data_IF_083275642426
#
_entry.id   IF_083275642426
#
_cell.length_a   1.000
_cell.length_b   1.000
_cell.length_c   1.000
_cell.angle_alpha   90.00
_cell.angle_beta   90.00
_cell.angle_gamma   90.00
#
_symmetry.space_group_name_H-M   'P 1'
#
loop_
_entity.id
_entity.type
_entity.pdbx_description
1 polymer ?
#
# COMPACT_ATOMS: atom_id res chain seq x y z
N UNK A 1 -29.26 -45.63 2.42
CA UNK A 1 -29.30 -44.68 1.89
C UNK A 1 -28.84 -43.39 2.09
N UNK A 2 -28.21 -42.99 3.46
CA UNK A 2 -27.71 -41.99 3.72
C UNK A 2 -25.95 -41.42 3.40
N UNK A 3 -25.36 -42.91 2.98
CA UNK A 3 -23.93 -42.24 2.22
C UNK A 3 -24.01 -41.84 1.09
N UNK A 4 -24.81 -42.30 0.31
CA UNK A 4 -24.77 -41.99 -1.07
C UNK A 4 -25.59 -40.32 -0.97
N UNK A 5 -26.52 -40.28 -0.69
CA UNK A 5 -26.63 -38.43 -0.39
C UNK A 5 -26.06 -37.59 -0.09
N UNK A 6 -24.61 -38.12 0.69
CA UNK A 6 -23.34 -37.36 1.25
C UNK A 6 -22.52 -36.98 0.24
N UNK A 7 -22.25 -37.92 -0.67
CA UNK A 7 -21.34 -38.38 -1.57
C UNK A 7 -21.54 -37.22 -2.65
N UNK A 8 -23.14 -37.29 -3.20
CA UNK A 8 -23.56 -36.80 -4.44
C UNK A 8 -23.69 -34.93 -3.84
N UNK A 9 -24.04 -34.87 -2.68
CA UNK A 9 -24.32 -33.55 -1.68
C UNK A 9 -22.65 -33.06 -2.00
N UNK A 10 -21.78 -33.13 -2.21
CA UNK A 10 -20.01 -33.07 -1.75
C UNK A 10 -19.35 -32.88 -2.76
N UNK A 11 -19.77 -33.14 -4.35
CA UNK A 11 -19.55 -33.61 -5.52
C UNK A 11 -19.93 -32.09 -6.49
N UNK A 12 -21.22 -31.87 -5.93
CA UNK A 12 -22.20 -30.66 -6.18
C UNK A 12 -21.80 -29.00 -5.93
N UNK A 13 -21.29 -29.37 -4.31
CA UNK A 13 -20.75 -28.21 -3.78
C UNK A 13 -19.06 -28.28 -4.16
N UNK A 14 -18.75 -29.19 -4.79
CA UNK A 14 -17.16 -28.99 -5.08
C UNK A 14 -17.07 -27.77 -6.60
N UNK A 15 -18.10 -28.60 -7.63
CA UNK A 15 -17.69 -28.17 -8.82
C UNK A 15 -18.87 -26.42 -8.99
N UNK A 16 -19.71 -26.20 -7.96
CA UNK A 16 -20.27 -25.09 -8.00
C UNK A 16 -19.78 -23.82 -7.57
N UNK A 17 -18.09 -24.29 -6.59
CA UNK A 17 -16.98 -23.55 -5.97
C UNK A 17 -16.61 -23.31 -6.81
N UNK A 18 -16.09 -24.10 -7.84
CA UNK A 18 -15.04 -24.02 -9.01
C UNK A 18 -15.74 -23.22 -10.04
N UNK A 19 -16.69 -23.37 -10.52
CA UNK A 19 -17.19 -22.17 -11.91
C UNK A 19 -18.11 -21.08 -11.12
N UNK A 20 -18.22 -21.14 -9.82
CA UNK A 20 -18.36 -20.03 -9.15
C UNK A 20 -16.96 -18.55 -9.10
N UNK A 21 -15.70 -19.26 -8.56
CA UNK A 21 -14.29 -19.15 -8.35
C UNK A 21 -14.03 -18.53 -9.81
N UNK A 22 -14.39 -19.57 -11.11
CA UNK A 22 -13.76 -18.99 -12.27
C UNK A 22 -14.50 -17.66 -12.87
N UNK A 23 -15.71 -17.89 -12.81
CA UNK A 23 -16.51 -16.84 -13.02
C UNK A 23 -16.29 -15.25 -12.56
N UNK A 24 -15.54 -15.47 -10.80
CA UNK A 24 -15.39 -14.13 -10.66
C UNK A 24 -13.93 -13.54 -11.03
N UNK A 25 -13.07 -14.67 -10.95
CA UNK A 25 -11.62 -14.36 -11.78
C UNK A 25 -12.30 -13.89 -13.37
N UNK A 26 -12.78 -14.34 -14.29
CA UNK A 26 -13.00 -13.19 -15.12
C UNK A 26 -14.04 -12.35 -15.10
N UNK A 27 -14.65 -11.92 -14.10
CA UNK A 27 -15.39 -10.76 -13.95
C UNK A 27 -14.50 -9.55 -13.69
N UNK A 28 -13.26 -9.98 -12.50
CA UNK A 28 -12.35 -8.99 -11.93
C UNK A 28 -10.96 -8.97 -13.21
N UNK A 29 -10.98 -9.98 -14.24
CA UNK A 29 -9.95 -9.52 -15.02
C UNK A 29 -9.54 -7.71 -15.83
N UNK A 30 -10.72 -7.34 -16.39
CA UNK A 30 -10.91 -5.78 -16.25
C UNK A 30 -10.10 -4.59 -15.27
N UNK A 31 -10.79 -5.19 -14.03
CA UNK A 31 -10.52 -4.51 -12.78
C UNK A 31 -8.90 -4.58 -12.85
N UNK A 32 -8.76 -5.68 -12.86
CA UNK A 32 -7.09 -5.75 -12.78
C UNK A 32 -6.29 -5.16 -13.57
N UNK A 33 -6.52 -5.46 -14.72
CA UNK A 33 -6.66 -4.61 -16.28
C UNK A 33 -6.09 -3.25 -15.83
N UNK A 34 -7.40 -2.55 -15.43
CA UNK A 34 -7.23 -0.76 -15.02
C UNK A 34 -6.61 -0.50 -13.81
N UNK A 35 -6.64 -1.38 -12.74
CA UNK A 35 -5.44 -0.97 -11.61
C UNK A 35 -4.19 -1.00 -12.10
N UNK A 36 -3.60 -2.11 -13.07
CA UNK A 36 -2.65 -2.26 -13.97
C UNK A 36 -2.25 -1.27 -14.56
N UNK A 37 -2.99 -0.45 -15.67
CA UNK A 37 -2.58 0.66 -15.95
C UNK A 37 -2.34 1.92 -15.39
N UNK A 38 -3.55 1.95 -14.49
CA UNK A 38 -3.01 3.17 -12.98
C UNK A 38 -1.75 3.03 -12.58
N UNK A 39 -1.35 1.56 -11.98
CA UNK A 39 -0.38 1.54 -11.64
C UNK A 39 0.82 2.11 -12.67
N UNK A 40 0.97 1.84 -13.23
CA UNK A 40 2.21 1.82 -14.62
C UNK A 40 2.13 2.99 -14.97
N UNK A 41 0.64 4.10 -15.30
CA UNK A 41 1.03 5.23 -15.78
C UNK A 41 1.13 6.78 -14.55
N UNK A 42 0.77 6.25 -13.52
CA UNK A 42 0.81 7.22 -12.27
C UNK A 42 1.86 6.42 -11.11
N UNK A 43 2.69 7.36 -10.96
CA UNK A 43 3.79 7.26 -10.40
C UNK A 43 3.48 6.91 -8.69
N UNK A 44 2.80 7.35 -8.38
CA UNK A 44 2.19 7.51 -6.80
C UNK A 44 1.73 5.76 -6.96
N UNK A 45 1.13 5.56 -7.89
CA UNK A 45 0.42 3.69 -7.45
C UNK A 45 1.89 2.38 -8.24
N UNK A 46 2.63 2.87 -8.59
CA UNK A 46 3.75 2.05 -8.88
C UNK A 46 3.71 0.53 -7.90
N UNK A 47 3.83 1.00 -6.51
CA UNK A 47 3.92 -0.09 -5.53
C UNK A 47 2.68 -1.05 -5.53
N UNK A 48 1.32 -1.45 -6.22
CA UNK A 48 0.22 -1.62 -6.33
C UNK A 48 0.17 -2.76 -7.37
N UNK A 49 1.28 -3.14 -7.84
CA UNK A 49 1.81 -3.98 -8.75
C UNK A 49 2.31 -5.17 -8.24
N UNK A 50 3.43 -4.93 -6.74
CA UNK A 50 3.92 -5.93 -6.16
C UNK A 50 2.89 -6.27 -5.05
N UNK A 51 2.21 -5.76 -4.66
CA UNK A 51 0.84 -6.08 -3.87
C UNK A 51 0.55 -7.38 -3.80
N UNK A 52 -0.72 -7.73 -5.39
CA UNK A 52 -1.02 -8.94 -5.43
C UNK A 52 0.48 -10.35 -5.73
N UNK A 53 1.18 -9.39 -5.94
CA UNK A 53 2.70 -10.67 -6.35
C UNK A 53 2.81 -11.51 -4.77
N UNK A 54 3.17 -10.31 -4.11
CA UNK A 54 3.21 -10.70 -2.75
C UNK A 54 2.61 -11.28 -1.92
N UNK A 55 1.17 -10.90 -2.19
CA UNK A 55 -0.17 -12.13 -1.63
C UNK A 55 -0.15 -13.15 -2.08
N UNK A 56 0.22 -13.46 -3.16
CA UNK A 56 0.31 -14.97 -3.73
C UNK A 56 1.50 -15.46 -3.76
N UNK A 57 2.55 -14.71 -3.34
CA UNK A 57 3.58 -15.17 -2.63
C UNK A 57 3.92 -15.99 -0.80
N UNK A 58 2.84 -15.07 -0.45
CA UNK A 58 2.29 -15.38 1.39
C UNK A 58 1.43 -16.86 1.40
N UNK A 59 0.36 -16.27 0.63
CA UNK A 59 -0.07 -17.02 -0.35
C UNK A 59 0.47 -18.75 -0.76
N UNK A 60 1.31 -18.71 -1.84
CA UNK A 60 1.91 -20.19 -1.93
C UNK A 60 2.83 -20.46 -0.77
N UNK A 61 3.18 -19.84 0.03
CA UNK A 61 4.30 -19.84 1.43
C UNK A 61 3.59 -20.81 2.48
N UNK A 62 2.17 -20.43 2.92
CA UNK A 62 1.17 -20.97 4.02
C UNK A 62 0.22 -22.23 3.30
N UNK A 63 0.51 -22.32 1.96
CA UNK A 63 -0.66 -23.54 1.39
C UNK A 63 -0.61 -24.55 2.06
N UNK A 64 0.62 -25.27 2.73
CA UNK A 64 0.16 -26.15 3.36
C UNK A 64 -0.54 -26.00 4.95
N UNK A 65 -0.78 -24.87 5.60
CA UNK A 65 -1.10 -24.73 6.99
C UNK A 65 -2.53 -24.09 6.83
N UNK A 66 -3.16 -24.42 5.38
CA UNK A 66 -4.69 -24.00 4.95
C UNK A 66 -5.38 -25.21 4.64
N UNK A 67 -4.73 -26.33 4.66
CA UNK A 67 -5.86 -27.93 4.54
C UNK A 67 -6.46 -28.01 5.69
N UNK A 68 -7.58 -28.46 5.72
CA UNK A 68 -8.39 -29.15 6.64
C UNK A 68 -9.25 -28.74 7.27
N UNK A 69 -9.85 -27.38 7.02
CA UNK A 69 -11.51 -26.92 7.55
C UNK A 69 -12.44 -27.69 6.53
N UNK A 70 -13.51 -27.77 7.01
CA UNK A 70 -15.03 -27.91 5.89
C UNK A 70 -15.30 -26.45 5.73
N UNK A 71 -15.81 -26.32 4.54
CA UNK A 71 -16.28 -25.36 3.41
C UNK A 71 -17.11 -24.78 4.53
N UNK A 72 -16.93 -23.11 4.53
CA UNK A 72 -18.20 -22.71 5.40
C UNK A 72 -18.97 -21.92 3.86
N UNK A 73 -20.30 -22.39 3.82
CA UNK A 73 -20.85 -22.20 2.62
C UNK A 73 -21.36 -20.78 2.77
N UNK A 74 -22.04 -20.76 4.17
CA UNK A 74 -23.20 -19.88 4.05
C UNK A 74 -22.32 -18.34 4.00
N UNK A 75 -21.31 -18.24 4.92
CA UNK A 75 -20.29 -16.89 4.83
C UNK A 75 -19.76 -17.05 4.03
N UNK A 76 -19.00 -17.77 2.79
CA UNK A 76 -18.57 -17.93 1.74
C UNK A 76 -19.55 -16.82 0.67
N UNK A 77 -20.94 -17.51 0.56
CA UNK A 77 -21.79 -17.23 -0.56
C UNK A 77 -22.03 -15.57 -0.26
N UNK A 78 -22.00 -15.36 0.95
CA UNK A 78 -22.60 -13.85 1.54
C UNK A 78 -21.08 -12.86 1.52
N UNK A 79 -19.91 -13.13 1.54
CA UNK A 79 -19.16 -12.39 1.54
C UNK A 79 -19.35 -12.28 -0.28
N UNK A 80 -19.01 -13.36 -1.00
CA UNK A 80 -19.21 -13.09 -2.75
C UNK A 80 -20.19 -12.25 -3.25
N UNK A 81 -21.38 -12.58 -2.56
CA UNK A 81 -22.41 -11.64 -2.90
C UNK A 81 -22.70 -9.95 -2.42
N UNK A 82 -21.40 -9.65 -1.40
CA UNK A 82 -20.83 -8.43 -0.89
C UNK A 82 -19.95 -7.92 -2.29
N UNK A 83 -18.90 -9.02 -2.36
CA UNK A 83 -17.85 -8.49 -3.34
C UNK A 83 -18.82 -8.03 -5.17
N UNK A 84 -19.82 -8.86 -4.93
CA UNK A 84 -20.58 -9.14 -6.29
C UNK A 84 -21.21 -7.50 -6.03
N UNK A 85 -22.06 -7.52 -4.72
CA UNK A 85 -22.88 -6.18 -4.39
C UNK A 85 -21.83 -4.72 -5.02
N UNK A 86 -20.82 -4.27 -4.41
CA UNK A 86 -19.73 -3.64 -4.37
C UNK A 86 -18.96 -3.45 -5.56
N UNK A 87 -18.93 -4.51 -6.42
CA UNK A 87 -18.58 -4.66 -7.91
C UNK A 87 -19.62 -3.92 -8.83
N UNK A 88 -20.69 -4.29 -8.54
CA UNK A 88 -21.26 -3.57 -9.39
C UNK A 88 -21.66 -2.29 -9.43
N UNK A 89 -21.66 -1.39 -7.96
CA UNK A 89 -21.66 -0.02 -7.08
C UNK A 89 -20.70 0.12 -8.07
N UNK A 90 -19.48 -0.31 -7.97
CA UNK A 90 -17.98 0.24 -8.80
C UNK A 90 -18.33 0.63 -10.03
N UNK A 91 -19.10 0.05 -10.99
CA UNK A 91 -19.38 0.45 -12.26
C UNK A 91 -20.23 0.72 -12.59
N UNK A 92 -21.10 1.03 -11.56
CA UNK A 92 -22.11 2.07 -11.93
C UNK A 92 -21.77 3.34 -12.00
N UNK A 93 -21.18 3.17 -10.43
CA UNK A 93 -20.17 4.77 -10.07
C UNK A 93 -19.23 4.99 -10.73
N UNK A 94 -18.39 4.33 -11.76
CA UNK A 94 -17.86 4.51 -12.65
C UNK A 94 -16.39 4.83 -11.97
N UNK A 95 -16.24 3.91 -10.46
CA UNK A 95 -15.37 4.26 -9.32
C UNK A 95 -14.45 3.12 -9.27
N UNK A 96 -13.09 3.35 -9.86
CA UNK A 96 -12.13 1.94 -9.96
C UNK A 96 -11.86 1.75 -8.83
N UNK A 97 -11.82 2.45 -7.45
CA UNK A 97 -11.60 2.01 -6.07
C UNK A 97 -12.57 0.97 -5.76
N UNK A 98 -14.19 1.69 -6.04
CA UNK A 98 -14.88 -0.03 -5.11
C UNK A 98 -15.05 -1.61 -6.04
N UNK A 99 -14.55 -0.84 -7.38
CA UNK A 99 -14.70 -2.02 -8.41
C UNK A 99 -13.53 -2.76 -7.51
N UNK A 100 -11.89 -2.33 -7.44
CA UNK A 100 -10.56 -2.98 -6.80
C UNK A 100 -11.05 -3.11 -5.38
N UNK A 101 -11.82 -2.73 -4.54
CA UNK A 101 -11.93 -2.94 -3.25
C UNK A 101 -12.80 -4.37 -2.66
N UNK A 102 -13.66 -4.48 -3.97
CA UNK A 102 -14.67 -5.74 -4.35
C UNK A 102 -14.04 -7.07 -4.32
N UNK A 103 -12.90 -7.15 -4.86
CA UNK A 103 -11.98 -8.35 -4.82
C UNK A 103 -11.28 -8.66 -3.33
N UNK A 104 -11.70 -7.81 -2.49
CA UNK A 104 -10.92 -8.37 -1.34
C UNK A 104 -11.73 -9.05 0.12
N UNK A 105 -13.62 -9.05 0.03
CA UNK A 105 -14.51 -9.53 0.13
C UNK A 105 -14.53 -11.04 -0.76
N UNK A 106 -14.39 -10.92 -2.51
CA UNK A 106 -14.17 -11.75 -3.16
C UNK A 106 -13.46 -13.16 -2.65
N UNK A 107 -11.78 -12.45 -2.02
CA UNK A 107 -10.95 -13.22 -1.96
C UNK A 107 -11.55 -14.24 -1.07
N UNK A 108 -12.04 -13.15 0.35
CA UNK A 108 -12.07 -13.88 1.55
C UNK A 108 -13.40 -15.19 1.21
N UNK A 109 -14.20 -14.67 0.31
CA UNK A 109 -15.30 -15.80 -0.16
C UNK A 109 -15.49 -16.73 -0.29
N UNK A 110 -14.06 -16.68 -1.59
CA UNK A 110 -13.47 -18.22 -2.25
C UNK A 110 -12.81 -18.74 -0.84
N UNK A 111 -12.20 -17.79 -0.04
CA UNK A 111 -11.37 -18.83 0.42
C UNK A 111 -12.28 -19.37 2.14
N UNK A 112 -13.20 -19.03 2.00
CA UNK A 112 -14.33 -19.36 3.15
C UNK A 112 -14.91 -21.26 2.44
N UNK A 113 -15.15 -20.80 1.32
CA UNK A 113 -15.17 -21.82 0.22
C UNK A 113 -14.45 -22.88 0.04
N UNK A 114 -13.36 -22.66 0.07
CA UNK A 114 -12.34 -23.41 -0.41
C UNK A 114 -11.60 -24.25 0.94
N UNK A 115 -11.31 -23.17 1.56
CA UNK A 115 -10.20 -24.01 2.68
C UNK A 115 -11.00 -23.76 4.31
N UNK A 116 -12.42 -23.34 4.00
CA UNK A 116 -13.08 -23.20 5.60
C UNK A 116 -12.38 -21.79 6.42
N UNK A 117 -13.46 -22.14 7.33
CA UNK A 117 -12.76 -20.74 8.26
C UNK A 117 -11.48 -20.77 8.68
N UNK A 118 -10.79 -22.01 8.71
CA UNK A 118 -9.66 -21.93 9.56
C UNK A 118 -8.45 -21.78 8.69
N UNK A 119 -8.70 -22.13 7.08
CA UNK A 119 -7.54 -21.70 6.42
C UNK A 119 -8.02 -20.14 5.81
N UNK A 120 -9.34 -19.94 5.72
CA UNK A 120 -9.53 -18.01 5.55
C UNK A 120 -8.81 -17.11 7.00
N UNK A 121 -8.74 -18.09 7.96
CA UNK A 121 -8.21 -17.24 9.32
C UNK A 121 -6.46 -16.84 8.72
N UNK A 122 -5.98 -18.25 8.47
CA UNK A 122 -4.56 -18.85 7.94
C UNK A 122 -4.25 -17.42 7.02
N UNK A 123 -4.83 -17.23 5.96
CA UNK A 123 -5.04 -16.67 5.01
C UNK A 123 -5.58 -15.25 4.80
N UNK A 124 -5.63 -14.73 6.30
CA UNK A 124 -6.42 -13.07 6.38
C UNK A 124 -4.99 -12.62 6.03
N UNK A 125 -4.16 -12.32 6.30
CA UNK A 125 -3.24 -11.17 6.26
C UNK A 125 -2.65 -10.85 4.90
N UNK A 126 -2.43 -12.45 4.03
CA UNK A 126 -2.46 -12.21 2.44
C UNK A 126 -3.46 -11.30 1.71
N UNK A 127 -4.86 -11.97 2.03
CA UNK A 127 -6.06 -11.44 1.57
C UNK A 127 -6.23 -9.99 1.94
N UNK A 128 -5.89 -9.20 3.45
CA UNK A 128 -6.18 -8.28 3.62
C UNK A 128 -5.36 -7.48 2.66
N UNK A 129 -4.13 -7.72 2.73
CA UNK A 129 -2.70 -7.18 2.34
C UNK A 129 -3.37 -7.12 0.48
N UNK A 130 -4.34 -7.63 0.17
CA UNK A 130 -4.37 -6.92 -1.18
C UNK A 130 -5.33 -5.51 -1.08
N UNK A 131 -5.68 -4.63 0.24
CA UNK A 131 -6.29 -3.55 -0.22
C UNK A 131 -5.21 -2.63 -0.16
N UNK A 132 -3.79 -2.57 -0.17
CA UNK A 132 -3.06 -1.95 -0.32
C UNK A 132 -2.72 -1.47 -2.08
N UNK A 133 -3.66 -2.33 -2.91
CA UNK A 133 -3.18 -2.41 -4.34
C UNK A 133 -4.38 -1.45 -5.04
N UNK A 134 -5.29 -0.99 -4.29
CA UNK A 134 -6.88 -0.55 -4.32
C UNK A 134 -6.22 1.00 -4.54
N UNK A 135 -6.23 1.84 -5.80
CA UNK A 135 -6.56 2.95 -5.93
C UNK A 135 -7.02 4.39 -5.47
N UNK A 136 -6.61 4.96 -4.67
CA UNK A 136 -7.61 6.05 -3.94
C UNK A 136 -8.51 6.67 -4.60
N UNK A 137 -9.95 7.19 -3.89
CA UNK A 137 -10.88 7.46 -4.86
C UNK A 137 -10.52 8.64 -5.83
N UNK A 138 -10.82 9.37 -6.59
CA UNK A 138 -10.18 10.87 -7.63
C UNK A 138 -10.10 11.86 -6.53
N UNK A 139 -10.83 12.19 -5.55
CA UNK A 139 -10.86 13.35 -4.63
C UNK A 139 -9.68 13.32 -3.53
N UNK A 140 -9.36 11.87 -3.12
CA UNK A 140 -8.25 11.79 -2.10
C UNK A 140 -6.63 12.65 -2.61
N UNK A 141 -6.77 12.29 -4.03
CA UNK A 141 -4.98 12.05 -3.91
C UNK A 141 -4.93 13.97 -4.23
N UNK A 142 -5.61 14.67 -4.27
CA UNK A 142 -5.52 16.30 -3.96
C UNK A 142 -5.50 16.22 -2.78
N UNK A 143 -6.49 16.49 -1.76
CA UNK A 143 -6.33 16.54 -0.79
C UNK A 143 -5.47 15.85 0.51
N UNK A 144 -4.60 15.12 -0.49
CA UNK A 144 -3.31 14.46 0.65
C UNK A 144 -2.35 15.17 -0.15
N UNK A 145 -2.06 15.61 -1.48
CA UNK A 145 -1.25 16.34 -2.12
C UNK A 145 -0.83 17.51 -1.48
N UNK A 146 -1.85 18.64 -2.25
CA UNK A 146 -1.75 19.60 -1.51
C UNK A 146 -1.64 19.69 0.27
N UNK A 147 -1.73 19.15 1.19
CA UNK A 147 -0.89 18.96 2.63
C UNK A 147 -0.08 19.18 2.49
N UNK A 148 0.62 18.14 2.22
CA UNK A 148 2.34 17.54 2.14
C UNK A 148 3.51 18.53 1.41
N UNK A 149 2.71 19.45 0.32
CA UNK A 149 3.75 20.30 -0.46
C UNK A 149 3.73 21.37 0.37
N UNK A 150 2.68 21.58 1.29
CA UNK A 150 2.56 22.76 1.93
C UNK A 150 3.41 22.40 2.92
N UNK A 151 3.55 21.62 3.41
CA UNK A 151 4.28 21.41 4.81
C UNK A 151 5.93 21.10 4.47
N UNK A 152 6.43 20.62 2.86
CA UNK A 152 7.33 20.87 2.75
C UNK A 152 8.10 22.36 2.07
N UNK A 153 7.26 22.83 1.63
CA UNK A 153 7.59 24.31 1.35
C UNK A 153 7.72 25.19 2.69
N UNK A 154 6.83 24.78 3.58
CA UNK A 154 7.54 25.28 5.30
C UNK A 154 8.27 25.03 5.55
N UNK A 155 8.99 23.57 5.52
CA UNK A 155 10.13 22.79 5.81
C UNK A 155 10.93 23.54 5.00
N UNK A 156 11.18 23.27 3.84
CA UNK A 156 12.03 24.18 3.11
C UNK A 156 12.62 25.18 3.40
N UNK A 157 11.36 26.12 3.39
CA UNK A 157 11.97 27.57 3.76
C UNK A 157 12.70 27.80 5.00
N UNK A 158 12.42 27.23 5.81
CA UNK A 158 13.20 26.99 7.34
C UNK A 158 14.26 26.77 7.19
N UNK A 159 14.44 25.17 6.54
CA UNK A 159 16.11 24.63 6.38
C UNK A 159 16.38 25.72 5.49
N UNK A 160 15.99 26.07 4.79
CA UNK A 160 17.27 27.08 3.84
C UNK A 160 17.71 28.00 4.74
N UNK A 161 16.53 29.37 5.24
CA UNK A 161 16.90 30.75 6.05
C UNK A 161 17.56 29.70 7.35
N UNK A 162 17.90 28.59 7.67
CA UNK A 162 18.68 28.34 9.08
C UNK A 162 19.61 27.85 8.23
N UNK A 163 19.97 27.53 7.36
CA UNK A 163 21.45 27.23 6.96
C UNK A 163 22.09 28.41 6.10
N UNK A 164 21.76 29.63 6.43
CA UNK A 164 21.65 30.91 5.78
C UNK A 164 21.36 30.96 4.37
N UNK A 165 20.55 30.57 3.93
CA UNK A 165 19.97 30.82 2.34
C UNK A 165 19.15 31.88 2.48
N UNK A 166 18.72 33.12 2.55
CA UNK A 166 17.78 33.80 3.09
C UNK A 166 16.84 33.47 2.16
N UNK A 167 15.12 32.96 2.72
CA UNK A 167 14.07 32.38 1.45
C UNK A 167 13.04 33.45 2.30
N UNK A 168 12.02 33.71 1.30
CA UNK A 168 10.52 34.21 1.01
C UNK A 168 9.27 32.69 0.91
N UNK A 169 8.57 32.35 1.80
CA UNK A 169 7.50 31.59 1.00
C UNK A 169 6.57 32.53 0.61
N UNK A 170 6.14 32.30 -0.73
CA UNK A 170 4.57 32.81 -0.88
C UNK A 170 3.79 31.16 -1.53
N UNK A 171 2.74 30.84 -0.97
CA UNK A 171 2.16 29.65 -0.88
C UNK A 171 3.31 28.15 -1.14
N UNK A 172 3.13 27.81 -2.23
CA UNK A 172 4.43 26.55 -2.49
C UNK A 172 5.59 26.91 -3.22
N UNK A 173 6.03 28.38 -3.34
CA UNK A 173 7.25 29.08 -3.81
C UNK A 173 7.81 29.53 -2.55
N UNK A 174 9.21 29.39 -2.55
CA UNK A 174 10.22 29.53 -1.43
C UNK A 174 11.52 30.80 -2.94
N UNK A 175 11.42 31.57 -2.62
CA UNK A 175 12.14 32.83 -3.83
C UNK A 175 13.45 32.70 -2.41
N UNK A 176 14.12 32.97 -3.70
CA UNK A 176 15.86 32.76 -2.90
C UNK A 176 16.33 33.54 -3.27
N UNK A 177 17.94 34.38 -3.03
CA UNK A 177 18.45 35.49 -3.75
C UNK A 177 18.67 34.94 -5.23
N UNK A 178 19.23 36.11 -6.21
CA UNK A 178 19.53 35.69 -7.69
C UNK A 178 18.87 35.25 -8.81
N UNK A 179 17.46 35.77 -8.45
CA UNK A 179 15.76 35.12 -8.86
C UNK A 179 15.49 33.76 -8.95
N UNK A 180 16.07 32.72 -7.95
CA UNK A 180 16.02 31.63 -7.87
C UNK A 180 14.87 31.36 -6.99
N UNK A 181 14.22 30.09 -7.67
CA UNK A 181 12.64 29.66 -7.07
C UNK A 181 13.06 28.42 -6.98
N UNK A 182 12.33 27.87 -6.15
CA UNK A 182 12.22 26.58 -5.72
C UNK A 182 10.40 26.19 -5.50
N UNK A 183 10.04 25.31 -6.69
CA UNK A 183 8.51 25.61 -7.07
C UNK A 183 8.25 24.00 -6.24
N UNK A 184 7.75 23.70 -5.27
CA UNK A 184 7.31 22.80 -4.52
C UNK A 184 5.91 21.79 -5.45
N UNK A 185 6.14 21.33 -6.61
CA UNK A 185 5.13 20.87 -7.57
C UNK A 185 4.47 19.36 -6.77
N UNK A 186 3.62 19.04 -7.44
CA UNK A 186 2.81 17.42 -7.43
C UNK A 186 3.68 16.63 -7.43
N UNK A 187 4.88 16.69 -8.26
CA UNK A 187 6.11 15.29 -8.23
C UNK A 187 6.89 15.54 -6.85
N UNK A 188 6.44 16.64 -6.25
CA UNK A 188 7.24 16.47 -4.95
C UNK A 188 7.07 16.17 -3.68
N UNK A 189 4.81 16.40 -3.69
CA UNK A 189 4.23 15.82 -2.60
C UNK A 189 4.56 14.56 -1.67
N UNK A 190 5.68 13.75 -2.28
CA UNK A 190 6.16 12.41 -1.49
C UNK A 190 5.20 11.39 -1.64
N UNK A 191 4.32 11.21 -1.99
CA UNK A 191 3.15 10.27 -1.95
C UNK A 191 3.62 9.02 -2.80
N UNK A 192 4.33 9.11 -3.75
CA UNK A 192 4.90 7.35 -3.88
C UNK A 192 5.86 7.03 -3.12
N UNK A 193 6.77 7.93 -2.50
CA UNK A 193 7.67 7.11 -1.51
C UNK A 193 6.63 6.86 0.23
N UNK A 194 5.98 7.51 0.32
CA UNK A 194 4.81 7.16 1.23
C UNK A 194 4.17 6.16 0.74
N UNK A 195 3.63 5.75 -0.05
CA UNK A 195 2.50 4.71 -0.15
C UNK A 195 3.22 3.03 -0.43
N UNK A 196 4.90 3.47 -0.96
CA UNK A 196 6.13 2.50 -0.87
C UNK A 196 5.91 2.45 0.15
N UNK A 197 6.33 3.24 1.54
CA UNK A 197 6.70 2.92 2.79
C UNK A 197 5.26 2.71 4.35
N UNK A 198 3.92 2.47 3.17
CA UNK A 198 3.02 1.89 3.79
C UNK A 198 2.73 0.24 3.71
N UNK A 199 3.01 0.44 2.47
CA UNK A 199 3.21 -1.56 1.90
C UNK A 199 4.26 -1.98 2.70
N UNK A 200 5.86 -1.30 2.83
CA UNK A 200 6.82 -2.10 3.61
C UNK A 200 5.97 -1.83 4.91
N UNK A 201 5.64 -1.06 5.47
CA UNK A 201 5.45 -0.87 6.66
C UNK A 201 4.42 -2.08 7.33
N UNK A 202 2.98 -2.20 6.70
CA UNK A 202 1.97 -3.23 6.33
C UNK A 202 3.10 -4.71 6.60
N UNK A 203 3.41 -5.08 5.86
CA UNK A 203 4.31 -5.91 5.73
C UNK A 203 5.15 -6.11 6.74
N UNK A 204 6.48 -5.44 7.46
CA UNK A 204 7.17 -5.78 8.45
C UNK A 204 6.18 -5.82 9.48
N UNK A 205 5.41 -4.73 9.84
CA UNK A 205 4.43 -4.97 11.06
C UNK A 205 3.16 -6.14 10.92
N UNK A 206 2.87 -7.08 9.70
CA UNK A 206 2.34 -8.30 10.10
C UNK A 206 3.13 -9.66 10.32
N UNK A 207 4.52 -9.51 9.40
CA UNK A 207 5.38 -10.39 9.44
C UNK A 207 6.44 -10.70 10.31
N UNK A 208 7.18 -9.82 11.14
CA UNK A 208 8.08 -10.09 11.66
C UNK A 208 7.82 -8.90 13.37
N UNK A 209 6.46 -8.26 13.53
CA UNK A 209 6.17 -7.74 15.00
C UNK A 209 4.68 -8.31 15.29
N UNK A 210 5.55 -8.65 16.53
CA UNK A 210 4.31 -8.92 17.40
C UNK A 210 3.20 -8.38 18.50
N UNK A 211 1.95 -8.27 18.46
CA UNK A 211 1.09 -7.16 19.33
C UNK A 211 0.96 -6.42 18.78
N UNK A 212 -0.50 -5.73 18.38
CA UNK A 212 -1.48 -4.67 17.79
C UNK A 212 -0.81 -3.50 17.97
N UNK A 213 -0.91 -3.29 19.03
CA UNK A 213 -0.26 -2.01 19.67
C UNK A 213 1.22 -1.53 18.40
N UNK A 214 2.36 -2.71 18.57
CA UNK A 214 3.73 -2.71 18.20
C UNK A 214 3.33 -2.42 17.00
N UNK A 215 2.46 -3.29 15.74
CA UNK A 215 2.22 -2.56 14.92
C UNK A 215 1.72 -1.70 14.35
N UNK A 216 1.18 -0.88 14.83
CA UNK A 216 -0.02 -0.05 14.24
C UNK A 216 1.65 1.13 14.71
N UNK A 217 2.19 1.00 15.31
CA UNK A 217 3.30 1.63 15.59
C UNK A 217 4.42 1.55 14.52
N UNK A 218 4.42 0.37 14.17
CA UNK A 218 5.73 -0.24 12.79
C UNK A 218 5.02 0.73 11.47
N UNK A 219 4.00 0.56 11.51
CA UNK A 219 2.97 1.37 10.25
C UNK A 219 3.16 2.77 10.62
N UNK A 220 2.68 3.76 11.60
CA UNK A 220 3.13 5.12 11.80
C UNK A 220 4.51 5.41 11.69
N UNK A 221 5.67 4.76 11.87
CA UNK A 221 6.92 5.12 11.92
C UNK A 221 7.43 5.14 10.34
N UNK A 222 6.86 4.25 9.71
CA UNK A 222 6.93 3.57 8.41
C UNK A 222 6.35 5.10 7.45
N UNK A 223 5.43 5.54 7.89
CA UNK A 223 4.58 7.07 7.30
C UNK A 223 5.67 7.95 7.50
N UNK A 224 5.92 7.83 9.09
CA UNK A 224 6.37 9.23 9.82
C UNK A 224 8.13 9.42 9.10
N UNK A 225 8.19 8.15 8.53
CA UNK A 225 9.88 8.34 7.91
C UNK A 225 9.49 8.66 6.50
N UNK A 226 8.49 8.33 5.59
CA UNK A 226 8.37 8.65 4.36
C UNK A 226 8.57 10.17 3.97
N UNK A 227 7.06 10.64 5.47
CA UNK A 227 7.11 12.48 5.54
C UNK A 227 8.28 12.69 5.49
N UNK A 228 8.86 12.28 6.86
CA UNK A 228 10.18 13.44 7.14
C UNK A 228 11.59 13.23 5.54
N UNK A 229 11.48 11.71 5.36
CA UNK A 229 12.60 11.70 3.81
C UNK A 229 12.20 12.84 2.86
N UNK A 230 10.53 13.14 2.31
CA UNK A 230 10.51 13.90 1.34
C UNK A 230 10.76 15.21 1.95
N UNK A 231 10.18 15.45 3.20
CA UNK A 231 10.87 17.12 3.91
C UNK A 231 12.27 17.22 3.72
N UNK A 232 13.44 16.07 3.69
CA UNK A 232 14.58 16.25 3.59
C UNK A 232 15.00 16.47 2.26
N UNK A 233 14.42 15.64 1.67
CA UNK A 233 14.69 15.57 -0.14
C UNK A 233 14.25 17.51 -0.82
N UNK A 234 13.01 17.58 -0.40
CA UNK A 234 12.68 18.92 -1.06
C UNK A 234 13.40 20.13 -0.44
N UNK A 235 13.68 20.37 0.87
CA UNK A 235 14.71 21.17 1.94
C UNK A 235 15.90 21.10 0.73
N UNK A 236 17.11 19.67 0.27
CA UNK A 236 17.83 19.62 0.25
C UNK A 236 18.06 20.26 -1.73
N UNK A 237 16.66 19.80 -2.32
CA UNK A 237 16.97 20.73 -3.47
C UNK A 237 16.62 21.60 -3.55
N UNK A 238 15.94 22.42 -2.60
CA UNK A 238 16.36 23.88 -2.63
C UNK A 238 18.14 24.06 -2.52
N UNK A 239 18.67 23.61 -1.56
CA UNK A 239 20.31 23.78 -1.33
C UNK A 239 20.67 23.87 -2.26
N UNK A 240 20.36 22.66 -3.19
CA UNK A 240 21.49 22.11 -4.54
C UNK A 240 20.98 23.55 -5.45
N UNK A 241 19.39 23.86 -5.44
CA UNK A 241 19.22 25.07 -6.82
C UNK A 241 19.95 26.15 -6.20
N UNK A 242 19.90 26.51 -4.96
CA UNK A 242 20.60 27.84 -5.05
C UNK A 242 22.12 27.24 -4.69
N UNK A 243 22.97 26.59 -4.56
CA UNK A 243 24.25 26.67 -4.66
C UNK A 243 24.92 26.25 -6.03
N UNK A 244 24.10 25.63 -6.96
CA UNK A 244 24.49 25.02 -8.40
C UNK A 244 23.70 25.47 -9.21
N UNK A 245 22.59 26.35 -9.36
CA UNK A 245 21.90 26.43 -10.17
C UNK A 245 20.24 25.79 -10.27
N UNK A 246 19.42 26.61 -10.77
CA UNK A 246 17.83 25.49 -11.43
C UNK A 246 18.30 24.42 -11.78
N UNK A 247 18.44 24.41 -12.50
CA UNK A 247 19.44 23.25 -13.61
C UNK A 247 19.65 21.75 -12.96
N UNK A 248 20.72 22.12 -11.90
CA UNK A 248 20.84 21.04 -11.37
C UNK A 248 19.89 20.63 -9.64
N UNK A 249 19.21 21.12 -9.77
CA UNK A 249 18.07 20.49 -9.01
C UNK A 249 17.01 19.91 -9.47
N UNK A 250 17.11 19.80 -10.64
CA UNK A 250 16.29 18.74 -11.76
C UNK A 250 17.18 18.03 -12.31
N UNK A 251 16.51 17.03 -13.47
CA UNK A 251 16.98 15.75 -13.99
C UNK A 251 18.18 14.42 -12.89
N UNK A 252 19.10 14.51 -13.89
CA UNK A 252 19.96 13.48 -13.00
C UNK A 252 20.28 13.23 -11.36
N UNK A 253 21.11 14.73 -11.08
CA UNK A 253 20.66 15.29 -9.83
C UNK A 253 19.95 14.95 -9.06
N UNK A 254 18.45 15.71 -9.18
CA UNK A 254 17.41 15.54 -8.65
C UNK A 254 17.24 13.63 -8.12
N UNK A 255 16.87 13.18 -8.71
CA UNK A 255 16.27 11.60 -8.93
C UNK A 255 17.55 11.01 -8.39
N UNK A 256 19.12 11.79 -8.14
CA UNK A 256 20.12 10.65 -7.13
C UNK A 256 20.02 10.73 -6.12
N UNK A 257 19.74 12.63 -6.05
CA UNK A 257 19.61 12.71 -4.46
C UNK A 257 18.54 12.42 -3.67
N UNK A 258 17.34 12.30 -4.39
CA UNK A 258 15.97 11.62 -4.04
C UNK A 258 16.15 10.31 -3.65
N UNK A 259 16.68 9.16 -4.73
CA UNK A 259 17.15 7.65 -4.06
C UNK A 259 18.20 7.80 -3.11
N UNK A 260 19.17 8.59 -2.66
CA UNK A 260 20.03 8.61 -1.72
C UNK A 260 19.29 9.21 -0.60
N UNK A 261 18.47 10.07 -0.22
CA UNK A 261 17.49 10.25 0.81
C UNK A 261 16.52 9.17 1.52
N UNK A 262 16.07 8.66 -0.14
CA UNK A 262 14.90 7.35 0.61
C UNK A 262 15.89 6.19 1.00
N UNK A 263 16.89 6.14 1.13
CA UNK A 263 17.93 4.76 1.07
C UNK A 263 18.18 4.90 2.84
N UNK A 264 18.52 5.64 2.73
CA UNK A 264 19.27 6.41 3.93
C UNK A 264 18.14 6.27 5.33
N UNK A 265 17.00 6.98 4.87
CA UNK A 265 15.59 7.00 5.65
C UNK A 265 15.39 5.60 5.76
N UNK A 266 15.44 4.59 5.17
CA UNK A 266 15.64 2.98 5.40
C UNK A 266 16.14 2.32 6.62
N UNK A 267 17.19 3.06 6.78
CA UNK A 267 18.20 2.83 8.17
C UNK A 267 17.57 2.70 9.21
N UNK A 268 16.74 3.67 9.62
CA UNK A 268 16.34 4.00 10.97
C UNK A 268 14.94 3.26 11.03
N UNK A 269 14.24 2.90 9.59
CA UNK A 269 13.01 1.79 9.91
C UNK A 269 13.37 0.40 10.24
N UNK A 270 14.81 0.28 9.51
CA UNK A 270 15.13 -1.32 9.17
C UNK A 270 15.47 -1.60 10.89
N UNK A 271 15.96 -0.78 11.35
CA UNK A 271 16.86 0.01 12.89
C UNK A 271 15.69 -0.88 13.76
N UNK A 272 14.59 0.24 13.99
CA UNK A 272 13.24 -0.33 15.02
C UNK A 272 12.67 -1.44 14.42
N UNK A 273 12.43 -1.74 13.64
CA UNK A 273 11.96 -3.28 13.21
C UNK A 273 12.66 -4.74 13.59
N UNK A 274 13.83 -4.60 13.73
CA UNK A 274 14.85 -5.25 14.32
C UNK A 274 15.21 -5.04 15.52
N UNK A 275 14.48 -4.32 16.40
CA UNK A 275 15.31 -3.94 17.79
C UNK A 275 13.60 -4.85 18.03
N UNK A 276 12.19 -4.24 17.57
CA UNK A 276 11.07 -4.69 17.99
C UNK A 276 11.27 -6.29 17.99
N UNK A 277 11.95 -6.73 16.96
CA UNK A 277 11.78 -8.24 16.93
C UNK A 277 12.52 -8.90 17.71
N UNK A 278 14.04 -8.46 18.52
CA UNK A 278 14.75 -8.82 19.17
C UNK A 278 13.69 -9.12 20.34
N UNK A 279 13.08 -7.92 20.90
CA UNK A 279 12.21 -7.75 22.05
C UNK A 279 11.20 -9.37 22.30
N UNK A 280 10.64 -9.08 20.78
CA UNK A 280 9.52 -10.32 21.27
C UNK A 280 9.85 -11.84 20.98
N UNK A 281 11.30 -11.93 21.00
CA UNK A 281 11.84 -13.13 21.12
C UNK A 281 12.10 -13.72 22.99
N UNK A 282 12.60 -12.33 23.77
CA UNK A 282 13.09 -12.62 24.81
C UNK A 282 12.13 -12.19 25.81
N UNK A 283 10.44 -12.46 25.09
CA UNK A 283 9.84 -12.40 26.10
C UNK A 283 8.74 -13.60 25.85
N UNK A 284 8.82 -15.03 25.04
CA UNK A 284 8.71 -16.27 25.09
C UNK A 284 9.70 -17.16 25.90
N UNK A 285 10.51 -16.84 26.73
CA UNK A 285 11.77 -17.43 26.93
C UNK A 285 11.87 -17.47 28.73
N UNK A 286 10.36 -16.87 29.38
CA UNK A 286 9.86 -16.69 30.54
C UNK A 286 8.92 -17.35 30.84
#
# INVERSE_FOLDING_TARGET
MTALARVSSQSIGGTAVLVLGGLLAVAYVPVLIDVTVVAWSVSYYSHALLVPLFSAWLLWQDRRSRNGGPPAILPGVLLLGIAAAVLVTGTVAASLTLRALSIVPGAFGIALLTAGRAGTRASAFPIGFLVLMVPLPSGAIPQLSLPLQQLAANVAAFALNTSGIPSIQQGLLVHMPNGISLHVTEACNGLRFLFAMLVVGVAFAGLAVRGTIRRGLTVLLALAIAIAANLVRVSGTGVIAYAWGPEAASGFMHVAYGKIVYAVMLVPFAAVVLLLRRSSVSVTSR
#
